data_IF_605595331178
#
_entry.id   IF_605595331178
#
_cell.length_a   1.000
_cell.length_b   1.000
_cell.length_c   1.000
_cell.angle_alpha   90.00
_cell.angle_beta   90.00
_cell.angle_gamma   90.00
#
_symmetry.space_group_name_H-M   'P 1'
#
loop_
_entity.id
_entity.type
_entity.pdbx_description
1 polymer ?
#
# COMPACT_ATOMS: atom_id res chain seq x y z
N UNK A 1 -19.07 -32.96 1.33
CA UNK A 1 -18.80 -31.79 0.85
C UNK A 1 -20.20 -30.54 0.50
N UNK A 2 -20.94 -30.84 1.93
CA UNK A 2 -22.30 -29.79 2.06
C UNK A 2 -22.00 -28.64 3.12
N UNK A 3 -20.68 -28.55 3.99
CA UNK A 3 -20.39 -27.84 4.92
C UNK A 3 -19.28 -26.82 4.21
N UNK A 4 -18.72 -27.28 3.30
CA UNK A 4 -17.12 -26.60 2.54
C UNK A 4 -17.42 -24.95 2.02
N UNK A 5 -18.57 -25.37 1.27
CA UNK A 5 -19.54 -23.90 0.66
C UNK A 5 -19.70 -23.15 1.76
N UNK A 6 -20.38 -22.87 2.69
CA UNK A 6 -20.79 -21.81 3.46
C UNK A 6 -19.34 -21.34 4.32
N UNK A 7 -18.31 -22.22 4.48
CA UNK A 7 -17.28 -21.70 5.17
C UNK A 7 -16.55 -20.57 4.09
N UNK A 8 -16.34 -21.35 2.77
CA UNK A 8 -15.79 -20.69 1.70
C UNK A 8 -16.13 -19.04 1.65
N UNK A 9 -17.40 -19.29 2.16
CA UNK A 9 -18.13 -18.27 1.45
C UNK A 9 -18.04 -17.32 2.47
N UNK A 10 -17.47 -17.83 3.62
CA UNK A 10 -17.32 -16.76 5.16
C UNK A 10 -15.74 -15.74 4.84
N UNK A 11 -14.47 -16.60 4.11
CA UNK A 11 -13.69 -16.30 3.78
C UNK A 11 -13.43 -15.43 2.36
N UNK A 12 -14.30 -15.13 1.07
CA UNK A 12 -14.41 -14.67 0.19
C UNK A 12 -14.00 -13.11 0.02
N UNK A 13 -15.28 -12.57 0.95
CA UNK A 13 -15.33 -11.40 1.00
C UNK A 13 -13.85 -10.49 1.81
N UNK A 14 -13.27 -11.17 2.93
CA UNK A 14 -11.77 -10.57 3.67
C UNK A 14 -11.18 -10.70 2.74
N UNK A 15 -11.04 -12.41 1.94
CA UNK A 15 -9.72 -12.65 0.90
C UNK A 15 -9.63 -10.93 -0.15
N UNK A 16 -10.85 -11.05 -0.91
CA UNK A 16 -11.12 -10.14 -1.71
C UNK A 16 -10.22 -8.74 -1.39
N UNK A 17 -11.12 -8.18 0.64
CA UNK A 17 -11.00 -6.77 0.94
C UNK A 17 -9.14 -6.58 1.00
N UNK A 18 -8.25 -8.19 1.40
CA UNK A 18 -7.58 -8.14 1.78
C UNK A 18 -6.35 -7.85 0.02
N UNK A 19 -6.85 -8.55 -0.91
CA UNK A 19 -5.99 -8.16 -2.00
C UNK A 19 -6.19 -6.73 -2.74
N UNK A 20 -7.22 -6.08 -2.55
CA UNK A 20 -7.56 -5.13 -2.88
C UNK A 20 -6.96 -3.76 -1.91
N UNK A 21 -6.53 -3.99 -0.65
CA UNK A 21 -5.98 -3.21 -0.04
C UNK A 21 -4.17 -3.49 -0.45
N UNK A 22 -3.73 -4.46 -1.06
CA UNK A 22 -2.52 -4.80 -1.13
C UNK A 22 -1.81 -4.20 -2.18
N UNK A 23 -3.08 -3.37 -2.97
CA UNK A 23 -2.75 -2.40 -4.30
C UNK A 23 -2.32 -1.05 -3.99
N UNK A 24 -3.01 -0.37 -3.29
CA UNK A 24 -3.03 0.86 -2.32
C UNK A 24 -1.37 0.61 -1.98
N UNK A 25 -1.55 -0.23 -0.50
CA UNK A 25 -0.05 -0.53 -0.12
C UNK A 25 1.19 -0.81 -1.36
N UNK A 26 1.26 -1.44 -2.25
CA UNK A 26 2.40 -1.55 -3.09
C UNK A 26 2.49 -0.45 -3.83
N UNK A 27 1.58 0.40 -4.40
CA UNK A 27 1.68 1.23 -4.80
C UNK A 27 2.86 2.52 -4.11
N UNK A 28 2.29 2.24 -2.42
CA UNK A 28 3.61 3.56 -1.84
C UNK A 28 4.45 2.57 -1.73
N UNK A 29 4.88 1.54 -2.17
CA UNK A 29 6.53 1.05 -1.79
C UNK A 29 7.25 1.47 -3.15
N UNK A 30 6.44 1.60 -4.29
CA UNK A 30 7.00 2.02 -5.74
C UNK A 30 7.07 3.30 -5.89
N UNK A 31 6.06 4.24 -4.69
CA UNK A 31 6.29 5.82 -4.48
C UNK A 31 7.56 6.20 -3.95
N UNK A 32 7.75 4.89 -2.97
CA UNK A 32 8.94 5.85 -2.09
C UNK A 32 10.21 5.27 -3.01
N UNK A 33 10.25 4.04 -3.35
CA UNK A 33 11.37 3.78 -4.50
C UNK A 33 11.79 4.40 -5.34
N UNK A 34 10.83 5.34 -6.02
CA UNK A 34 10.78 6.85 -6.91
C UNK A 34 11.41 7.54 -6.13
N UNK A 35 10.83 7.99 -4.90
CA UNK A 35 11.69 8.97 -4.20
C UNK A 35 13.17 8.83 -3.99
N UNK A 36 13.18 7.77 -3.48
CA UNK A 36 14.48 7.16 -3.15
C UNK A 36 15.77 7.49 -4.08
N UNK A 37 15.33 7.20 -5.50
CA UNK A 37 15.68 7.70 -6.69
C UNK A 37 15.66 8.97 -7.64
N UNK A 38 15.03 9.40 -7.17
CA UNK A 38 15.18 10.86 -8.31
C UNK A 38 14.28 12.18 -6.96
N UNK A 39 14.19 11.68 -6.10
CA UNK A 39 13.64 13.02 -4.96
C UNK A 39 14.16 13.55 -3.97
N UNK A 40 15.72 12.90 -4.07
CA UNK A 40 16.65 12.87 -2.62
C UNK A 40 17.71 13.79 -3.47
N UNK A 41 18.28 15.10 -2.74
CA UNK A 41 20.06 15.72 -3.46
C UNK A 41 20.71 14.92 -2.51
N UNK A 42 21.97 15.15 -2.85
CA UNK A 42 23.04 13.85 -1.81
C UNK A 42 23.16 14.28 -0.53
N UNK A 43 24.14 13.63 0.34
CA UNK A 43 24.03 13.94 1.96
C UNK A 43 25.03 15.25 1.79
N UNK A 44 25.75 15.70 0.57
CA UNK A 44 26.82 16.38 0.66
C UNK A 44 26.14 17.77 0.30
N UNK A 45 25.34 17.71 -0.60
CA UNK A 45 24.70 18.57 -1.22
C UNK A 45 23.38 19.83 -0.23
N UNK A 46 22.86 18.74 0.59
CA UNK A 46 22.17 19.53 1.81
C UNK A 46 23.22 20.39 2.84
N UNK A 47 24.64 20.20 2.63
CA UNK A 47 25.40 21.07 3.66
C UNK A 47 25.47 22.43 2.89
N UNK A 48 25.89 22.30 1.37
CA UNK A 48 25.66 23.76 0.87
C UNK A 48 24.48 24.56 1.39
N UNK A 49 25.48 26.18 1.19
CA UNK A 49 23.97 26.89 1.54
C UNK A 49 23.22 27.33 -0.05
N UNK A 50 23.40 27.03 -0.80
CA UNK A 50 22.63 27.07 -2.10
C UNK A 50 23.01 25.51 -3.05
N UNK A 51 21.48 25.31 -3.05
CA UNK A 51 21.21 23.81 -3.43
C UNK A 51 21.73 23.51 -4.67
N UNK A 52 22.47 24.13 -5.52
CA UNK A 52 23.41 23.95 -6.50
C UNK A 52 23.42 22.85 -7.33
N UNK A 53 23.50 22.02 -6.16
CA UNK A 53 23.89 20.45 -6.60
C UNK A 53 22.65 19.75 -6.95
N UNK A 54 21.33 20.20 -6.55
CA UNK A 54 19.82 19.55 -6.40
C UNK A 54 19.55 20.07 -8.08
N UNK A 55 19.12 19.37 -8.76
CA UNK A 55 18.24 19.51 -10.08
C UNK A 55 16.74 20.23 -9.84
N UNK A 56 16.43 20.71 -10.66
CA UNK A 56 14.97 21.90 -10.07
C UNK A 56 13.80 21.09 -10.26
N UNK A 57 13.73 19.73 -11.25
CA UNK A 57 13.07 18.43 -11.55
C UNK A 57 13.10 17.97 -10.18
N UNK A 58 13.84 18.11 -9.23
CA UNK A 58 13.92 16.73 -7.84
C UNK A 58 12.83 18.04 -7.06
N UNK A 59 13.16 18.96 -6.80
CA UNK A 59 12.23 19.65 -6.22
C UNK A 59 11.14 20.11 -6.94
N UNK A 60 10.47 20.12 -7.80
CA UNK A 60 9.05 20.37 -7.96
C UNK A 60 8.12 19.45 -8.58
N UNK A 61 9.01 17.68 -9.21
CA UNK A 61 8.88 16.62 -9.23
C UNK A 61 8.28 15.75 -8.36
N UNK A 62 8.49 16.74 -7.17
CA UNK A 62 8.17 15.51 -5.78
C UNK A 62 6.86 15.76 -5.44
N UNK A 63 6.34 16.60 -5.72
CA UNK A 63 4.68 17.14 -5.39
C UNK A 63 3.79 15.89 -5.71
N UNK A 64 3.81 15.42 -7.16
CA UNK A 64 2.64 14.52 -7.68
C UNK A 64 3.24 13.02 -6.62
N UNK A 65 4.20 13.06 -6.25
CA UNK A 65 4.93 11.36 -5.80
C UNK A 65 4.04 11.66 -4.08
N UNK A 66 4.17 12.79 -3.72
CA UNK A 66 3.87 13.29 -2.62
C UNK A 66 2.19 13.36 -2.49
N UNK A 67 1.45 13.85 -3.22
CA UNK A 67 0.49 13.80 -3.68
C UNK A 67 -0.03 12.18 -3.85
N UNK A 68 0.04 11.43 -4.55
CA UNK A 68 0.56 10.01 -4.87
C UNK A 68 0.39 9.01 -3.58
N UNK A 69 1.35 9.56 -3.17
CA UNK A 69 0.75 8.91 -1.29
C UNK A 69 0.29 8.72 -0.54
N UNK A 70 -0.12 10.60 -0.11
CA UNK A 70 -1.24 10.84 0.67
C UNK A 70 -3.00 10.28 0.20
N UNK A 71 -3.03 10.16 -1.16
CA UNK A 71 -4.07 9.41 -1.55
C UNK A 71 -4.23 7.86 -1.40
N UNK A 72 -3.07 7.37 -1.59
CA UNK A 72 -2.77 5.86 -1.46
C UNK A 72 -2.99 5.50 -0.01
N UNK A 73 -2.17 6.34 0.55
CA UNK A 73 -2.63 6.22 2.56
C UNK A 73 -3.79 6.56 2.74
N UNK A 74 -4.27 7.68 2.62
CA UNK A 74 -5.67 8.01 2.58
C UNK A 74 -6.60 6.59 2.46
N UNK A 75 -6.30 6.24 1.04
CA UNK A 75 -7.46 4.93 0.68
C UNK A 75 -7.09 3.92 1.25
N UNK A 76 -6.31 3.41 1.67
CA UNK A 76 -5.43 2.45 2.10
C UNK A 76 -6.30 2.28 3.63
N UNK A 77 -6.09 3.54 4.44
CA UNK A 77 -6.81 3.71 5.77
C UNK A 77 -8.56 4.17 5.67
N UNK A 78 -9.24 4.33 4.76
CA UNK A 78 -10.27 4.01 4.06
C UNK A 78 -10.39 2.40 4.14
N UNK A 79 -10.03 1.79 3.47
CA UNK A 79 -9.96 0.61 3.09
C UNK A 79 -9.90 -0.06 4.44
N UNK A 80 -8.97 -0.16 5.53
CA UNK A 80 -9.20 -0.74 6.49
C UNK A 80 -9.88 -0.71 7.21
N UNK A 81 -11.09 0.51 7.49
CA UNK A 81 -12.14 0.80 8.24
C UNK A 81 -13.10 0.40 7.83
N UNK A 82 -13.06 0.19 6.09
CA UNK A 82 -14.54 -0.32 6.02
C UNK A 82 -14.54 -1.65 6.29
N UNK A 83 -13.77 -2.20 6.16
CA UNK A 83 -13.14 -3.76 5.74
C UNK A 83 -12.79 -4.41 6.78
N UNK A 84 -11.81 -3.71 7.66
CA UNK A 84 -11.55 -3.98 9.15
C UNK A 84 -12.49 -3.94 10.26
N UNK A 85 -12.24 -2.45 10.65
CA UNK A 85 -12.65 -2.14 11.70
C UNK A 85 -14.12 -2.65 11.72
N UNK A 86 -14.74 -1.84 11.19
CA UNK A 86 -16.15 -1.80 11.00
C UNK A 86 -16.55 -2.62 11.33
N UNK A 87 -16.83 -3.83 9.96
CA UNK A 87 -17.13 -5.28 10.56
C UNK A 87 -16.56 -5.75 11.84
N UNK A 88 -15.79 -5.83 12.29
CA UNK A 88 -15.33 -6.26 13.89
C UNK A 88 -15.93 -5.41 14.82
N UNK A 89 -16.19 -4.18 14.60
CA UNK A 89 -16.95 -3.52 15.39
C UNK A 89 -18.62 -4.31 15.85
N UNK A 90 -19.16 -4.80 14.17
CA UNK A 90 -20.50 -5.25 14.24
C UNK A 90 -20.62 -6.87 14.72
N UNK A 91 -19.87 -7.14 15.23
CA UNK A 91 -19.44 -8.98 16.55
C UNK A 91 -19.00 -9.22 15.07
N UNK A 92 -18.40 -9.79 14.15
CA UNK A 92 -18.45 -10.52 13.17
C UNK A 92 -16.84 -11.17 13.65
N UNK A 93 -17.12 -12.32 13.24
CA UNK A 93 -16.10 -13.50 13.41
C UNK A 93 -14.73 -12.67 13.12
N UNK A 94 -13.54 -12.95 13.86
CA UNK A 94 -12.02 -12.64 13.23
C UNK A 94 -11.03 -13.32 12.52
N UNK A 95 -11.68 -14.77 12.75
CA UNK A 95 -10.37 -15.95 12.40
C UNK A 95 -10.43 -15.80 10.58
N UNK A 96 -11.11 -15.38 9.82
CA UNK A 96 -11.34 -15.54 8.93
C UNK A 96 -10.61 -14.35 8.18
N UNK A 97 -10.94 -13.26 8.33
CA UNK A 97 -9.34 -12.00 8.44
C UNK A 97 -8.42 -12.09 9.00
N UNK A 98 -7.97 -12.87 10.03
CA UNK A 98 -6.49 -13.08 10.23
C UNK A 98 -5.84 -13.96 9.49
N UNK A 99 -6.22 -15.20 8.68
CA UNK A 99 -6.10 -16.22 8.19
C UNK A 99 -5.68 -15.56 6.36
N UNK A 100 -6.45 -14.47 6.20
CA UNK A 100 -6.87 -14.00 4.71
C UNK A 100 -5.55 -12.50 4.86
N UNK A 101 -5.47 -12.28 5.86
CA UNK A 101 -4.17 -10.87 5.80
C UNK A 101 -3.29 -11.15 5.06
N UNK A 102 -2.26 -12.13 5.13
CA UNK A 102 -1.48 -12.43 4.38
C UNK A 102 -1.57 -11.75 2.46
N UNK A 103 -2.68 -12.12 2.46
CA UNK A 103 -3.03 -11.82 1.02
C UNK A 103 -2.89 -10.07 0.54
N UNK A 104 -2.57 -9.39 1.37
CA UNK A 104 -2.53 -7.86 1.43
C UNK A 104 -0.89 -8.00 0.43
N UNK A 105 0.12 -8.91 0.81
CA UNK A 105 1.44 -8.83 0.10
C UNK A 105 1.25 -9.48 -1.33
N UNK A 106 0.23 -10.40 -1.80
CA UNK A 106 0.30 -11.01 -3.36
C UNK A 106 0.05 -9.86 -3.82
N UNK A 107 -0.16 -8.71 -3.95
CA UNK A 107 0.35 -7.73 -5.73
C UNK A 107 1.28 -7.49 -5.75
N UNK A 108 1.98 -7.57 -4.48
CA UNK A 108 3.61 -6.91 -4.37
C UNK A 108 4.19 -8.24 -5.04
N UNK A 109 4.24 -9.33 -4.29
CA UNK A 109 4.90 -10.94 -4.52
C UNK A 109 4.75 -10.55 -6.02
N UNK A 110 3.11 -10.25 -6.98
CA UNK A 110 3.04 -10.83 -8.20
C UNK A 110 3.94 -9.64 -9.14
N UNK A 111 4.39 -8.89 -8.48
CA UNK A 111 5.18 -7.44 -9.55
C UNK A 111 6.55 -8.33 -8.92
N UNK A 112 7.02 -8.57 -7.91
CA UNK A 112 8.57 -8.99 -7.72
C UNK A 112 8.93 -10.65 -8.80
N UNK A 113 7.78 -11.47 -8.79
CA UNK A 113 7.99 -12.73 -9.82
C UNK A 113 8.08 -12.32 -11.56
N UNK A 114 7.41 -11.12 -11.34
CA UNK A 114 7.30 -10.70 -12.96
C UNK A 114 8.62 -9.74 -13.37
N UNK A 115 9.51 -9.86 -12.24
CA UNK A 115 11.05 -8.78 -12.46
C UNK A 115 11.00 -7.90 -12.19
N UNK A 116 10.03 -7.50 -11.44
CA UNK A 116 10.21 -5.70 -10.84
C UNK A 116 11.42 -5.68 -10.13
#
# INVERSE_FOLDING_TARGET
>A
MRTVLPVLRGFLPPLAAHLLMGVPAFFTLLCARWYMAHGHCDDEDLRRRDLDGCTYDQIENSGFVLIALLLSAALLFLLLLLYDVLPLRSGRRITPRLLTLPAVLVPYAGYVLAGG
#
